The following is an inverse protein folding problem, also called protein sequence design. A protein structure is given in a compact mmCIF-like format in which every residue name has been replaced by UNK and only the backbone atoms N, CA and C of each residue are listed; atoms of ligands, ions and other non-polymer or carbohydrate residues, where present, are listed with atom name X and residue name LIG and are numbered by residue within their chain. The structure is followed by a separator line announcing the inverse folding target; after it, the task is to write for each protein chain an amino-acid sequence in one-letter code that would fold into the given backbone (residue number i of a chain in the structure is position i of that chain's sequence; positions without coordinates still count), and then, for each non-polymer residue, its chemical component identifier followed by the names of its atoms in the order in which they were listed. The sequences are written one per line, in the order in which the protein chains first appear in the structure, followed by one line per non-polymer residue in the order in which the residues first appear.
data_IF_577800525290
#
_entry.id   IF_577800525290
#
_cell.length_a   1.000
_cell.length_b   1.000
_cell.length_c   1.000
_cell.angle_alpha   90.00
_cell.angle_beta   90.00
_cell.angle_gamma   90.00
#
_symmetry.space_group_name_H-M   'P 1'
#
loop_
_entity.id
_entity.type
_entity.pdbx_description
1 polymer ?
#
# COMPACT_ATOMS: atom_id res chain seq x y z
N UNK A 1 5.00 -6.00 12.57
CA UNK A 1 4.46 -5.07 13.39
C UNK A 1 3.96 -4.12 13.29
N UNK A 2 3.06 -4.05 14.08
CA UNK A 2 1.60 -2.95 13.50
C UNK A 2 2.31 -1.40 13.83
N UNK A 3 2.04 -0.73 12.64
CA UNK A 3 2.58 0.25 12.75
C UNK A 3 1.06 1.54 12.79
N UNK A 4 1.38 2.82 12.99
CA UNK A 4 0.71 4.39 12.88
C UNK A 4 1.21 4.93 12.53
N UNK A 5 1.17 5.41 11.00
CA UNK A 5 1.55 6.45 10.09
C UNK A 5 1.53 8.08 10.20
N UNK A 6 1.75 8.95 10.64
CA UNK A 6 1.32 10.60 10.34
C UNK A 6 2.18 11.23 9.65
N UNK A 7 2.22 11.39 8.78
CA UNK A 7 2.85 11.78 7.81
C UNK A 7 1.56 13.77 6.69
N UNK A 8 2.38 14.07 6.09
CA UNK A 8 1.68 15.22 5.02
C UNK A 8 1.75 14.68 4.05
N UNK A 9 0.63 14.91 2.99
CA UNK A 9 0.63 14.34 1.69
C UNK A 9 1.78 14.62 1.10
N UNK A 10 2.32 13.33 0.27
CA UNK A 10 3.57 13.90 -0.82
C UNK A 10 5.20 13.27 -0.09
N UNK A 11 4.76 12.66 0.96
CA UNK A 11 5.86 12.63 2.06
C UNK A 11 5.81 10.68 1.77
N UNK A 12 5.28 9.96 0.98
CA UNK A 12 5.84 8.67 0.50
C UNK A 12 5.22 7.66 1.22
N UNK A 13 3.60 8.20 1.97
CA UNK A 13 2.82 6.98 2.55
C UNK A 13 2.25 5.92 2.37
N UNK A 14 2.43 5.82 0.76
CA UNK A 14 2.06 4.65 0.30
C UNK A 14 2.72 3.48 0.12
N UNK A 15 4.15 4.34 -0.49
CA UNK A 15 5.16 3.01 -0.77
C UNK A 15 5.66 2.57 1.06
N UNK A 16 5.56 3.50 2.01
CA UNK A 16 5.92 3.12 2.80
C UNK A 16 4.91 1.71 3.56
N UNK A 17 3.70 1.92 2.84
CA UNK A 17 3.14 0.26 3.04
C UNK A 17 3.29 -0.76 2.40
N UNK A 18 3.06 -0.40 1.14
CA UNK A 18 2.85 -0.95 -0.32
C UNK A 18 4.35 -1.96 -0.34
N UNK A 19 5.83 -1.15 -0.68
CA UNK A 19 6.99 -1.93 -0.41
C UNK A 19 7.10 -3.49 0.83
N UNK A 20 6.66 -2.60 1.61
CA UNK A 20 7.05 -4.27 2.75
C UNK A 20 5.81 -5.43 2.48
N UNK A 21 4.67 -4.71 1.86
CA UNK A 21 3.51 -5.75 1.39
C UNK A 21 4.10 -6.71 0.02
N UNK A 22 4.51 -5.84 -0.87
CA UNK A 22 5.04 -6.08 -1.90
C UNK A 22 6.21 -7.82 -1.88
N UNK A 23 6.99 -6.84 -1.31
CA UNK A 23 8.31 -7.71 -0.34
C UNK A 23 7.96 -8.63 0.36
N UNK A 24 7.15 -8.87 1.05
CA UNK A 24 6.38 -10.01 1.58
C UNK A 24 5.37 -11.42 0.53
N UNK A 25 4.53 -10.76 -0.22
CA UNK A 25 4.36 -11.51 -1.21
C UNK A 25 5.13 -11.86 -2.19
N UNK A 26 6.08 -11.44 -2.68
CA UNK A 26 7.27 -12.16 -3.54
C UNK A 26 8.17 -12.98 -3.14
N UNK A 27 8.10 -13.13 -1.37
CA UNK A 27 8.79 -13.90 -0.32
C UNK A 27 8.24 -15.40 -0.86
N UNK A 28 6.91 -14.88 -0.61
CA UNK A 28 5.28 -16.04 -0.30
C UNK A 28 4.30 -15.78 -1.40
N UNK A 29 4.06 -16.27 -2.45
CA UNK A 29 3.29 -15.84 -3.01
C UNK A 29 1.67 -16.17 -2.89
N UNK A 30 0.69 -15.69 -2.56
CA UNK A 30 -0.83 -15.47 -1.99
C UNK A 30 -1.72 -15.03 -2.70
N UNK A 31 -2.76 -15.61 -2.87
CA UNK A 31 -4.10 -14.96 -3.76
C UNK A 31 -4.72 -14.05 -2.38
N UNK A 32 -5.43 -12.88 -2.78
CA UNK A 32 -5.55 -12.28 -1.56
C UNK A 32 -5.34 -11.25 -0.75
N UNK A 33 -3.54 -11.54 -0.09
CA UNK A 33 -2.68 -11.13 0.60
C UNK A 33 -2.59 -9.66 1.39
N UNK A 34 -3.47 -8.97 0.58
CA UNK A 34 -3.43 -7.58 1.04
C UNK A 34 -5.23 -6.93 0.76
N UNK A 35 -4.84 -5.99 1.80
CA UNK A 35 -6.53 -5.00 1.94
C UNK A 35 -6.15 -4.18 2.42
N UNK A 36 -6.80 -2.79 1.30
CA UNK A 36 -6.22 -1.58 1.48
C UNK A 36 -7.93 -0.80 1.95
N UNK A 37 -7.98 -0.37 2.80
CA UNK A 37 -8.79 0.75 3.55
C UNK A 37 -9.04 1.66 3.23
N UNK A 38 -9.61 2.79 2.06
CA UNK A 38 -9.59 4.26 1.91
C UNK A 38 -11.18 4.73 2.04
N UNK A 39 -10.93 6.31 2.53
CA UNK A 39 -12.33 7.05 2.25
C UNK A 39 -13.39 7.50 1.45
N UNK A 40 -12.39 7.67 -0.02
CA UNK A 40 -12.83 7.77 -1.10
C UNK A 40 -12.46 6.82 -2.30
N UNK A 41 -13.06 6.71 -3.49
CA UNK A 41 -13.03 5.67 -4.52
C UNK A 41 -11.36 6.92 -5.69
N UNK A 42 -11.45 7.67 -5.26
CA UNK A 42 -10.51 8.46 -6.16
C UNK A 42 -9.46 8.16 -5.67
N UNK A 43 -8.56 7.94 -3.59
CA UNK A 43 -7.78 7.98 -3.28
C UNK A 43 -7.63 6.13 -3.64
N UNK A 44 -8.32 5.13 -3.71
CA UNK A 44 -8.07 4.06 -4.30
C UNK A 44 -7.79 4.28 -5.39
N UNK A 45 -7.89 4.27 -6.33
CA UNK A 45 -7.41 4.80 -7.75
C UNK A 45 -6.18 4.91 -7.61
N UNK A 46 -5.78 6.09 -7.01
CA UNK A 46 -4.53 6.49 -6.98
C UNK A 46 -3.36 5.39 -6.13
N UNK A 47 -4.01 5.15 -5.42
CA UNK A 47 -3.04 4.10 -4.17
C UNK A 47 -2.60 2.53 -5.75
N UNK A 48 -3.98 2.60 -6.42
CA UNK A 48 -3.66 1.20 -7.00
C UNK A 48 -2.65 1.10 -8.00
N UNK A 49 -2.65 2.44 -8.71
CA UNK A 49 -1.59 2.74 -9.65
C UNK A 49 -0.49 2.92 -9.30
N UNK A 50 -0.30 2.69 -8.02
CA UNK A 50 1.00 3.35 -6.90
C UNK A 50 1.76 2.07 -7.09
N UNK A 51 0.80 0.70 -6.85
CA UNK A 51 0.93 -0.44 -6.55
C UNK A 51 1.51 -0.97 -7.76
N UNK A 52 0.85 -0.68 -9.33
CA UNK A 52 1.20 -1.37 -10.02
C UNK A 52 2.38 -0.76 -11.11
N UNK A 53 2.62 0.34 -10.62
CA UNK A 53 4.06 0.91 -11.14
C UNK A 53 5.17 0.44 -10.07
N UNK A 54 5.14 -0.03 -9.08
CA UNK A 54 6.50 -0.57 -7.89
C UNK A 54 6.53 -2.20 -8.43
#
# INVERSE_FOLDING_TARGET
KDVIGLAETGSGKTAAFALPILQALLENPQRYFALILTPTRELAFQISEQFEAL
#
